data_IF_082043219052
#
_entry.id   IF_082043219052
#
_cell.length_a   1.000
_cell.length_b   1.000
_cell.length_c   1.000
_cell.angle_alpha   90.00
_cell.angle_beta   90.00
_cell.angle_gamma   90.00
#
_symmetry.space_group_name_H-M   'P 1'
#
loop_
_entity.id
_entity.type
_entity.pdbx_description
1 polymer ?
#
# COMPACT_ATOMS: atom_id res chain seq x y z
N UNK A 1 0.86 11.59 49.54
CA UNK A 1 0.89 10.17 49.49
C UNK A 1 0.48 10.23 48.14
N UNK A 2 1.05 9.60 47.51
CA UNK A 2 0.88 9.31 45.93
C UNK A 2 -0.58 8.53 45.07
N UNK A 3 -1.47 8.81 44.73
CA UNK A 3 -2.44 7.94 43.88
C UNK A 3 -1.94 7.45 42.54
N UNK A 4 -1.60 6.61 42.42
CA UNK A 4 -1.29 5.88 40.98
C UNK A 4 -2.22 5.98 40.16
N UNK A 5 -1.67 6.58 39.15
CA UNK A 5 -2.53 6.81 37.70
C UNK A 5 -2.45 5.33 37.59
N UNK A 6 -3.59 4.88 37.14
CA UNK A 6 -4.03 3.75 36.08
C UNK A 6 -3.94 4.28 34.69
N UNK A 7 -2.73 3.36 34.24
CA UNK A 7 -2.91 3.53 32.73
C UNK A 7 -3.60 2.55 32.39
N UNK A 8 -4.50 3.35 31.20
CA UNK A 8 -5.14 2.56 30.66
C UNK A 8 -4.66 1.33 29.89
N UNK A 9 -5.66 0.31 29.52
CA UNK A 9 -5.24 -0.81 29.10
C UNK A 9 -4.72 -0.90 27.28
N UNK A 10 -3.74 -1.38 27.89
CA UNK A 10 -2.73 -1.94 26.03
C UNK A 10 -3.71 -2.71 25.58
N UNK A 11 -4.14 -2.70 24.00
CA UNK A 11 -4.44 -3.72 23.08
C UNK A 11 -3.38 -4.45 22.74
N UNK A 12 -4.02 -5.70 22.69
CA UNK A 12 -2.81 -7.49 23.31
C UNK A 12 -2.98 -7.82 21.93
N UNK A 13 -2.51 -7.22 20.81
CA UNK A 13 -2.67 -8.35 19.15
C UNK A 13 -0.74 -8.94 19.39
N UNK A 14 -0.83 -9.80 19.50
CA UNK A 14 0.30 -10.58 19.42
C UNK A 14 1.95 -10.48 18.87
N UNK A 15 1.04 -9.64 17.27
CA UNK A 15 2.11 -9.41 16.60
C UNK A 15 2.39 -7.81 16.91
N UNK A 16 1.88 -6.87 17.27
CA UNK A 16 2.29 -5.68 17.75
C UNK A 16 3.00 -5.68 18.94
N UNK A 17 2.85 -6.76 19.50
CA UNK A 17 3.92 -6.98 20.80
C UNK A 17 4.71 -7.43 20.26
N UNK A 18 4.73 -8.11 19.57
CA UNK A 18 6.04 -9.20 18.99
C UNK A 18 6.92 -7.95 18.53
N UNK A 19 6.42 -6.80 17.80
CA UNK A 19 7.29 -5.86 16.78
C UNK A 19 7.55 -5.06 18.14
N UNK A 20 6.66 -4.60 19.31
CA UNK A 20 6.89 -3.73 19.84
C UNK A 20 8.17 -4.34 21.27
N UNK A 21 7.97 -5.79 21.41
CA UNK A 21 8.75 -6.01 22.55
C UNK A 21 10.10 -6.45 21.16
N UNK A 22 10.06 -6.71 20.60
CA UNK A 22 11.29 -7.04 19.60
C UNK A 22 12.04 -5.00 19.54
N UNK A 23 11.31 -4.37 19.56
CA UNK A 23 11.50 -2.77 19.61
C UNK A 23 12.09 -2.40 21.01
N UNK A 24 11.67 -2.90 21.61
CA UNK A 24 11.64 -3.32 23.56
C UNK A 24 12.92 -3.33 24.57
N UNK A 25 13.31 -4.60 23.29
CA UNK A 25 14.90 -5.01 24.14
C UNK A 25 15.66 -4.42 23.85
N UNK A 26 15.61 -2.99 23.02
CA UNK A 26 16.79 -2.43 22.50
C UNK A 26 16.94 -0.36 23.61
N UNK A 27 16.00 -0.60 23.98
CA UNK A 27 16.32 0.53 25.14
C UNK A 27 17.09 0.56 25.97
N UNK A 28 18.13 0.29 26.38
CA UNK A 28 18.99 0.17 27.15
C UNK A 28 19.35 2.14 27.66
N UNK A 29 17.94 2.16 28.10
CA UNK A 29 17.57 3.27 28.50
C UNK A 29 16.48 4.16 27.81
N UNK A 30 15.30 4.23 28.93
CA UNK A 30 13.82 4.98 28.71
C UNK A 30 13.53 5.29 27.18
N UNK A 31 13.28 4.67 26.24
CA UNK A 31 12.55 4.70 25.23
C UNK A 31 11.27 3.63 25.42
N UNK A 32 10.44 4.11 25.51
CA UNK A 32 9.07 3.12 25.39
C UNK A 32 8.49 3.00 24.12
N UNK A 33 8.96 1.73 23.62
CA UNK A 33 8.70 1.38 22.22
C UNK A 33 7.12 0.97 22.33
N UNK A 34 6.72 0.43 23.37
CA UNK A 34 5.42 0.12 23.69
C UNK A 34 4.53 1.32 23.26
N UNK A 35 4.83 2.70 24.06
CA UNK A 35 3.76 4.01 23.62
C UNK A 35 4.12 4.82 22.29
N UNK A 36 5.27 4.21 21.61
CA UNK A 36 5.47 4.81 20.07
C UNK A 36 4.44 3.77 18.98
N UNK A 37 4.22 2.35 19.29
CA UNK A 37 3.83 1.68 18.77
C UNK A 37 1.70 2.24 18.97
N UNK A 38 2.00 2.49 20.20
CA UNK A 38 0.36 2.36 20.26
C UNK A 38 -0.18 3.93 19.66
N UNK A 39 1.08 4.50 20.19
CA UNK A 39 0.46 5.94 19.06
C UNK A 39 0.74 5.95 17.69
N UNK A 40 1.78 5.33 16.77
CA UNK A 40 1.13 4.68 15.69
C UNK A 40 -0.13 4.48 15.48
N UNK A 41 -0.65 3.20 15.94
CA UNK A 41 -1.66 2.80 15.92
C UNK A 41 -3.08 3.29 16.18
N UNK A 42 -2.99 4.29 16.99
CA UNK A 42 -4.39 5.19 17.32
C UNK A 42 -4.19 6.30 15.90
N UNK A 43 -2.94 6.52 15.90
CA UNK A 43 -2.83 7.50 14.44
C UNK A 43 -3.11 6.89 13.25
N UNK A 44 -2.99 5.24 12.85
CA UNK A 44 -3.55 4.44 11.86
C UNK A 44 -5.08 4.24 11.63
N UNK A 45 -5.90 4.57 13.81
CA UNK A 45 -7.48 4.68 13.27
C UNK A 45 -7.86 5.89 13.13
N UNK A 46 -7.63 6.67 13.13
CA UNK A 46 -7.93 8.01 13.33
C UNK A 46 -7.97 8.28 11.56
N UNK A 47 -6.37 8.35 11.13
CA UNK A 47 -6.38 8.85 9.79
C UNK A 47 -6.61 7.65 8.42
N UNK A 48 -6.61 6.74 8.92
CA UNK A 48 -7.39 5.75 7.67
C UNK A 48 -8.35 5.87 7.14
N UNK A 49 -9.42 6.15 7.85
CA UNK A 49 -10.81 6.74 7.60
C UNK A 49 -10.56 7.98 6.79
N UNK A 50 -9.54 8.33 6.58
CA UNK A 50 -9.57 9.47 5.62
C UNK A 50 -8.87 9.42 4.51
N UNK A 51 -7.80 8.07 4.64
CA UNK A 51 -7.05 7.89 3.11
C UNK A 51 -7.86 7.73 1.53
N UNK A 52 -9.14 7.25 1.73
CA UNK A 52 -9.96 7.14 0.82
C UNK A 52 -10.43 8.84 -0.10
N UNK A 53 -10.00 9.77 0.78
CA UNK A 53 -10.59 10.79 0.49
C UNK A 53 -9.58 11.73 -0.04
N UNK A 54 -8.03 10.99 0.25
CA UNK A 54 -7.16 11.84 -0.73
C UNK A 54 -6.49 11.55 -1.58
N UNK A 55 -6.36 13.06 -2.87
CA UNK A 55 -6.89 12.70 -3.90
C UNK A 55 -5.86 11.87 -4.81
N UNK A 56 -4.13 11.69 -4.37
CA UNK A 56 -3.17 10.88 -4.76
C UNK A 56 -3.34 9.09 -4.39
N UNK A 57 -3.98 8.88 -3.38
CA UNK A 57 -4.71 7.71 -3.04
C UNK A 57 -5.57 7.02 -4.45
N UNK A 58 -6.58 8.37 -4.44
CA UNK A 58 -7.69 7.97 -5.90
C UNK A 58 -6.68 7.73 -6.88
N UNK A 59 -6.12 8.69 -7.22
CA UNK A 59 -5.43 8.64 -8.59
C UNK A 59 -4.46 7.29 -8.89
N UNK A 60 -3.62 6.68 -7.60
CA UNK A 60 -2.62 5.89 -7.89
C UNK A 60 -3.52 4.90 -7.74
N UNK A 61 -4.63 4.36 -7.69
CA UNK A 61 -5.30 3.17 -7.23
C UNK A 61 -6.41 3.03 -9.17
N UNK A 62 -6.84 4.31 -9.51
CA UNK A 62 -7.71 4.65 -10.68
C UNK A 62 -6.41 4.23 -11.42
N UNK A 63 -5.05 4.46 -11.73
CA UNK A 63 -3.87 4.46 -12.66
C UNK A 63 -4.18 2.96 -12.54
N UNK A 64 -4.23 1.65 -11.44
CA UNK A 64 -3.96 0.48 -11.26
C UNK A 64 -5.56 0.12 -11.97
N UNK A 65 -6.41 0.33 -11.80
CA UNK A 65 -8.17 0.08 -12.35
C UNK A 65 -7.65 0.51 -14.33
N UNK A 66 -7.24 1.67 -15.02
CA UNK A 66 -6.90 2.04 -16.38
C UNK A 66 -5.61 1.10 -17.03
N UNK A 67 -4.80 0.54 -16.25
CA UNK A 67 -4.22 -0.14 -16.87
C UNK A 67 -4.89 -1.61 -16.86
N UNK A 68 -5.22 -2.20 -16.01
CA UNK A 68 -6.02 -3.82 -16.08
C UNK A 68 -7.10 -3.27 -17.40
N UNK A 69 -7.78 -2.92 -16.87
CA UNK A 69 -8.49 -2.07 -18.20
C UNK A 69 -8.58 -2.00 -19.97
N UNK A 70 -7.08 -1.30 -19.48
CA UNK A 70 -6.33 -1.37 -21.17
C UNK A 70 -6.08 -2.15 -21.73
N UNK A 71 -5.50 -3.61 -21.24
CA UNK A 71 -4.88 -5.31 -21.03
C UNK A 71 -6.61 -6.03 -21.43
N UNK A 72 -7.39 -5.49 -21.38
CA UNK A 72 -8.66 -5.80 -21.78
C UNK A 72 -9.09 -6.06 -23.15
N UNK A 73 -8.39 -4.60 -23.43
CA UNK A 73 -8.85 -4.23 -24.72
C UNK A 73 -8.32 -4.70 -25.93
N UNK A 74 -8.82 -4.79 -27.44
CA UNK A 74 -7.79 -4.96 -28.64
C UNK A 74 -6.46 -4.31 -28.68
N UNK A 75 -6.57 -2.66 -28.59
CA UNK A 75 -5.77 -1.99 -28.62
C UNK A 75 -5.21 -1.20 -27.39
N UNK A 76 -4.37 -2.44 -26.38
CA UNK A 76 -4.05 -1.99 -25.10
C UNK A 76 -2.85 -0.35 -25.37
N UNK A 77 -2.04 -0.77 -26.21
CA UNK A 77 -0.79 0.52 -25.88
C UNK A 77 -1.56 1.96 -26.29
N UNK A 78 -2.77 1.57 -27.33
CA UNK A 78 -3.18 2.82 -28.00
C UNK A 78 -4.00 3.98 -26.87
N UNK A 79 -4.66 2.57 -25.86
CA UNK A 79 -6.17 3.39 -25.37
C UNK A 79 -4.69 4.11 -23.74
N UNK A 80 -3.50 3.17 -23.71
CA UNK A 80 -2.85 4.07 -22.26
C UNK A 80 -2.50 5.06 -22.82
N UNK A 81 -1.53 5.04 -24.53
CA UNK A 81 -1.31 6.73 -25.08
C UNK A 81 -2.30 7.54 -24.63
N UNK A 82 -3.73 7.39 -25.37
CA UNK A 82 -4.80 8.53 -24.97
C UNK A 82 -4.99 8.98 -23.87
N UNK A 83 -4.51 8.13 -23.00
CA UNK A 83 -4.82 8.58 -21.46
C UNK A 83 -3.83 8.84 -21.09
N UNK A 84 -2.44 8.76 -21.94
CA UNK A 84 -1.16 10.00 -21.15
C UNK A 84 -0.39 9.15 -20.15
N UNK A 85 -1.08 7.71 -20.11
CA UNK A 85 -0.11 6.72 -19.39
C UNK A 85 1.01 6.46 -19.90
N UNK A 86 1.04 6.38 -20.97
CA UNK A 86 2.71 5.59 -21.94
C UNK A 86 2.52 6.44 -23.11
N UNK A 87 3.82 6.71 -23.10
CA UNK A 87 4.38 7.91 -24.42
C UNK A 87 4.50 6.74 -25.92
N UNK A 88 3.17 7.31 -26.93
CA UNK A 88 3.82 7.07 -28.12
C UNK A 88 4.96 7.14 -29.16
N UNK A 89 5.80 7.58 -28.26
CA UNK A 89 7.50 7.32 -29.17
C UNK A 89 8.21 6.52 -28.59
N UNK A 90 7.94 5.41 -27.82
CA UNK A 90 8.84 4.79 -27.42
C UNK A 90 8.30 3.47 -27.34
N UNK A 91 8.76 2.04 -27.70
CA UNK A 91 8.52 0.80 -27.26
C UNK A 91 8.07 0.32 -25.86
N UNK A 92 7.03 -0.18 -26.27
CA UNK A 92 6.34 -0.69 -24.96
C UNK A 92 7.41 -1.23 -23.95
N UNK A 93 7.08 -1.05 -22.49
CA UNK A 93 7.97 -1.62 -21.84
C UNK A 93 7.51 -1.46 -20.39
N UNK A 94 7.41 -2.30 -19.52
CA UNK A 94 6.81 -2.21 -18.11
C UNK A 94 7.42 -1.17 -17.55
N UNK A 95 8.53 -0.48 -17.78
CA UNK A 95 9.09 0.72 -16.92
C UNK A 95 8.20 1.72 -17.49
N UNK A 96 7.89 1.77 -18.46
CA UNK A 96 6.91 2.97 -18.71
C UNK A 96 5.40 3.07 -17.90
N UNK A 97 5.16 1.66 -17.88
CA UNK A 97 4.09 1.70 -16.79
C UNK A 97 4.53 2.00 -15.23
N UNK A 98 5.83 1.92 -15.20
CA UNK A 98 5.78 2.32 -13.69
C UNK A 98 6.50 3.69 -13.69
N UNK A 99 6.97 4.33 -14.81
CA UNK A 99 7.06 5.65 -15.25
C UNK A 99 5.65 6.49 -15.11
N UNK A 100 4.82 6.25 -16.09
CA UNK A 100 3.07 6.50 -15.89
C UNK A 100 2.35 6.80 -14.39
N UNK A 101 2.73 6.09 -13.46
CA UNK A 101 2.45 6.42 -12.09
C UNK A 101 2.97 7.63 -12.08
N UNK A 102 4.43 8.38 -11.73
CA UNK A 102 4.45 9.32 -11.22
C UNK A 102 4.16 10.88 -11.73
N UNK A 103 3.51 10.41 -13.14
CA UNK A 103 2.54 11.36 -14.17
C UNK A 103 1.51 11.38 -13.76
N UNK A 104 0.81 10.27 -13.68
CA UNK A 104 -0.64 10.54 -14.24
C UNK A 104 -1.03 10.92 -12.61
N UNK A 105 -2.00 12.00 -12.77
CA UNK A 105 -2.86 13.13 -12.02
C UNK A 105 -2.17 13.65 -11.14
N UNK A 106 -0.90 14.31 -11.20
CA UNK A 106 0.03 14.94 -10.12
C UNK A 106 -0.31 15.61 -9.79
N UNK A 107 -0.88 16.64 -10.61
CA UNK A 107 -1.66 17.93 -10.35
C UNK A 107 -2.52 18.14 -8.70
N UNK A 108 -3.24 16.63 -8.73
CA UNK A 108 -4.14 16.68 -7.77
C UNK A 108 -3.39 16.39 -6.05
N UNK A 109 -3.09 17.83 -5.47
CA UNK A 109 -2.25 17.18 -4.59
C UNK A 109 -2.67 17.86 -3.01
N UNK A 110 -2.71 17.27 -1.81
CA UNK A 110 -3.48 17.48 -0.47
C UNK A 110 -2.38 17.23 0.72
N UNK A 111 -1.30 16.10 0.21
CA UNK A 111 -0.25 15.60 1.23
C UNK A 111 0.54 15.50 0.05
N UNK A 112 2.23 15.71 0.08
CA UNK A 112 3.24 15.48 -0.24
C UNK A 112 3.58 14.02 0.34
N UNK A 113 3.62 13.78 1.67
CA UNK A 113 3.42 12.32 1.84
C UNK A 113 2.19 11.02 1.44
N UNK A 114 1.30 11.26 1.37
CA UNK A 114 0.63 10.65 0.89
C UNK A 114 0.36 10.25 -0.65
N UNK A 115 0.99 11.83 -1.17
CA UNK A 115 1.43 11.54 -2.62
C UNK A 115 2.69 10.05 -2.83
N UNK A 116 3.43 10.17 -2.18
CA UNK A 116 4.66 9.69 -2.03
C UNK A 116 3.90 7.96 -1.85
N UNK A 117 3.11 8.04 -0.78
CA UNK A 117 2.77 6.73 -0.66
C UNK A 117 2.29 6.03 -1.85
N UNK A 118 1.02 6.40 -2.12
CA UNK A 118 0.10 6.01 -3.11
C UNK A 118 1.19 5.96 -4.34
N UNK A 119 2.09 6.54 -5.04
CA UNK A 119 3.11 6.10 -6.09
C UNK A 119 3.94 5.22 -6.09
N UNK A 120 4.20 4.89 -4.85
CA UNK A 120 5.31 4.44 -4.46
C UNK A 120 4.71 3.09 -4.42
N UNK A 121 3.34 2.88 -4.06
CA UNK A 121 2.88 1.42 -3.60
C UNK A 121 1.99 1.17 -4.84
N UNK A 122 1.56 1.92 -5.85
CA UNK A 122 1.30 1.50 -7.37
C UNK A 122 2.56 0.85 -7.88
N UNK A 123 3.99 1.63 -8.25
CA UNK A 123 5.41 0.99 -9.01
C UNK A 123 5.27 0.38 -8.24
N UNK A 124 5.46 -0.13 -6.61
CA UNK A 124 5.86 -1.45 -6.12
C UNK A 124 4.82 -3.19 -6.37
N UNK A 125 3.67 -2.33 -6.76
CA UNK A 125 2.40 -3.38 -6.85
C UNK A 125 2.65 -3.77 -8.44
N UNK A 126 2.98 -3.15 -9.45
CA UNK A 126 3.33 -3.23 -10.63
C UNK A 126 4.47 -4.32 -10.86
N UNK A 127 5.76 -4.04 -10.23
CA UNK A 127 6.81 -4.38 -10.07
C UNK A 127 6.52 -5.60 -9.71
N UNK A 128 6.07 -5.86 -9.30
CA UNK A 128 5.41 -7.55 -7.71
C UNK A 128 4.92 -8.15 -8.75
N UNK A 129 3.74 -7.51 -8.90
CA UNK A 129 3.00 -8.02 -10.49
C UNK A 129 3.72 -8.86 -11.63
N UNK A 130 4.01 -7.83 -12.30
CA UNK A 130 5.47 -8.53 -13.20
C UNK A 130 6.22 -9.48 -12.44
N UNK A 131 6.88 -9.27 -11.59
CA UNK A 131 7.94 -10.57 -11.06
C UNK A 131 7.00 -12.09 -10.95
N UNK A 132 5.56 -11.56 -10.36
CA UNK A 132 4.88 -13.18 -10.08
C UNK A 132 4.16 -13.53 -11.76
N UNK A 133 4.31 -12.85 -12.49
CA UNK A 133 3.48 -13.23 -13.54
C UNK A 133 4.16 -13.43 -15.11
N UNK A 134 5.76 -13.42 -14.86
CA UNK A 134 6.80 -14.09 -15.52
C UNK A 134 7.39 -15.46 -15.70
N UNK A 135 7.46 -16.13 -16.78
CA UNK A 135 7.89 -17.69 -16.36
C UNK A 135 9.57 -17.63 -15.88
N UNK A 136 8.78 -19.04 -15.02
CA UNK A 136 10.29 -19.85 -14.44
C UNK A 136 11.16 -19.48 -15.31
N UNK A 137 12.60 -19.18 -14.49
CA UNK A 137 13.75 -18.74 -15.32
C UNK A 137 13.92 -17.57 -15.74
N UNK A 138 13.02 -16.50 -15.94
CA UNK A 138 13.08 -15.26 -16.63
C UNK A 138 13.17 -14.13 -15.39
N UNK A 139 14.17 -13.23 -15.73
CA UNK A 139 14.47 -12.08 -15.14
C UNK A 139 13.79 -10.79 -15.78
N UNK A 140 13.48 -9.48 -15.23
CA UNK A 140 13.31 -8.60 -15.24
C UNK A 140 13.51 -7.84 -16.35
N UNK A 141 15.17 -8.38 -16.91
CA UNK A 141 15.79 -7.88 -18.12
C UNK A 141 16.02 -8.90 -19.23
N UNK A 142 15.03 -9.96 -19.20
CA UNK A 142 15.03 -11.04 -20.05
C UNK A 142 14.38 -10.41 -21.20
N UNK A 143 14.99 -10.64 -22.38
CA UNK A 143 14.48 -9.55 -23.95
C UNK A 143 13.01 -9.79 -24.33
N UNK A 144 12.97 -11.70 -24.04
CA UNK A 144 12.16 -12.45 -25.08
C UNK A 144 10.91 -13.01 -23.85
N UNK A 145 10.29 -11.58 -23.08
CA UNK A 145 9.33 -11.65 -22.75
C UNK A 145 7.89 -10.99 -23.12
N UNK A 146 6.95 -11.88 -23.34
CA UNK A 146 5.90 -11.07 -23.60
C UNK A 146 5.04 -10.37 -22.68
N UNK A 147 5.50 -9.11 -22.20
CA UNK A 147 5.23 -8.18 -21.65
C UNK A 147 3.50 -7.64 -21.33
N UNK A 148 3.54 -7.91 -22.81
CA UNK A 148 1.29 -7.66 -22.80
C UNK A 148 1.01 -8.36 -22.08
N UNK A 149 1.23 -9.91 -22.74
CA UNK A 149 0.73 -11.56 -21.82
C UNK A 149 0.65 -11.14 -20.30
N UNK A 150 1.69 -11.02 -19.93
CA UNK A 150 2.19 -10.31 -18.61
C UNK A 150 1.05 -9.75 -17.87
N UNK A 151 0.69 -8.28 -18.50
CA UNK A 151 -0.20 -7.30 -17.86
C UNK A 151 -2.02 -7.98 -18.49
N UNK A 152 -2.29 -8.85 -19.43
CA UNK A 152 -3.49 -9.29 -19.83
C UNK A 152 -4.09 -10.00 -18.74
N UNK A 153 -2.93 -10.92 -17.74
CA UNK A 153 -3.13 -11.70 -16.55
C UNK A 153 -3.94 -10.84 -15.81
N UNK A 154 -3.85 -9.58 -15.50
CA UNK A 154 -4.41 -8.16 -14.62
C UNK A 154 -5.98 -8.20 -15.21
N UNK A 155 -6.37 -8.44 -16.28
CA UNK A 155 -7.31 -7.86 -16.74
C UNK A 155 -8.76 -8.31 -16.66
N UNK A 156 -8.44 -9.33 -16.06
CA UNK A 156 -9.92 -10.11 -15.42
C UNK A 156 -9.92 -9.78 -13.79
N UNK A 157 -10.73 -10.02 -13.24
CA UNK A 157 -11.41 -9.83 -11.67
C UNK A 157 -10.50 -10.73 -10.75
N UNK A 158 -9.79 -11.83 -11.30
CA UNK A 158 -8.96 -12.20 -10.21
C UNK A 158 -8.01 -12.04 -10.25
N UNK A 159 -7.27 -11.99 -11.47
CA UNK A 159 -5.96 -10.62 -11.61
C UNK A 159 -5.96 -9.11 -11.16
N UNK A 160 -6.68 -8.95 -11.04
CA UNK A 160 -6.93 -7.39 -10.40
C UNK A 160 -7.02 -7.20 -8.95
N UNK A 161 -7.96 -8.31 -8.68
CA UNK A 161 -8.37 -8.78 -7.55
C UNK A 161 -6.23 -8.97 -6.94
N UNK A 162 -5.46 -9.44 -7.37
CA UNK A 162 -4.25 -9.93 -6.84
C UNK A 162 -3.70 -8.27 -6.83
N UNK A 163 -3.75 -7.41 -8.09
CA UNK A 163 -2.71 -6.56 -8.34
C UNK A 163 -3.39 -5.52 -7.54
N UNK A 164 -4.44 -5.07 -7.32
CA UNK A 164 -5.11 -4.43 -6.28
C UNK A 164 -4.35 -4.90 -4.45
N UNK A 165 -4.47 -6.24 -4.33
CA UNK A 165 -4.01 -6.38 -2.95
C UNK A 165 -2.49 -6.17 -2.75
N UNK A 166 -1.33 -6.68 -3.89
CA UNK A 166 -0.19 -5.67 -3.75
C UNK A 166 -0.49 -4.30 -3.61
N UNK A 167 -1.34 -3.29 -4.48
CA UNK A 167 -0.99 -1.70 -3.86
C UNK A 167 -1.69 -1.51 -2.28
N UNK A 168 -2.85 -2.27 -2.01
CA UNK A 168 -3.03 -2.24 -0.71
C UNK A 168 -2.52 -2.94 0.37
N UNK A 169 -1.38 -3.28 -0.01
CA UNK A 169 -0.33 -3.99 0.55
C UNK A 169 0.71 -3.04 0.86
N UNK A 170 1.54 -2.68 -0.04
CA UNK A 170 2.11 -1.80 -0.09
C UNK A 170 1.94 -0.26 0.26
N UNK A 171 0.58 0.09 0.26
CA UNK A 171 0.25 1.25 0.51
C UNK A 171 0.39 1.15 2.41
N UNK A 172 -0.11 0.05 2.81
CA UNK A 172 -0.39 0.08 4.36
C UNK A 172 1.01 -0.15 5.40
N UNK A 173 1.75 -0.61 4.30
CA UNK A 173 3.41 -1.10 4.72
C UNK A 173 4.22 0.18 4.96
N UNK A 174 4.32 0.96 3.81
CA UNK A 174 4.66 2.84 3.95
C UNK A 174 3.82 3.15 4.65
N UNK A 175 2.55 3.52 4.83
CA UNK A 175 1.59 3.90 6.22
C UNK A 175 2.30 4.02 7.32
N UNK A 176 2.68 2.53 7.58
CA UNK A 176 2.87 2.04 9.09
C UNK A 176 4.12 2.61 9.52
N UNK A 177 5.04 2.21 8.60
CA UNK A 177 6.27 2.33 8.60
C UNK A 177 6.75 4.32 8.99
N UNK A 178 6.05 4.94 7.94
CA UNK A 178 6.20 6.06 8.07
C UNK A 178 5.25 7.08 9.37
N UNK A 179 4.66 6.83 10.02
CA UNK A 179 3.94 6.88 11.43
C UNK A 179 4.77 6.62 12.59
N UNK A 180 5.62 5.08 12.36
CA UNK A 180 6.19 4.72 12.98
C UNK A 180 7.07 5.28 13.60
N UNK A 181 8.28 5.83 12.12
CA UNK A 181 9.46 6.81 12.46
C UNK A 181 9.14 7.72 12.59
N UNK A 182 7.66 8.46 12.94
CA UNK A 182 7.20 9.66 13.09
C UNK A 182 7.50 9.72 14.86
N UNK A 183 6.68 8.90 14.97
CA UNK A 183 6.11 8.78 16.56
C UNK A 183 7.50 8.54 17.13
N UNK A 184 8.22 8.02 16.92
CA UNK A 184 9.67 7.67 17.45
C UNK A 184 10.48 9.15 17.17
N UNK A 185 10.87 9.97 16.24
CA UNK A 185 11.51 11.03 16.13
C UNK A 185 10.78 12.06 17.14
N UNK A 186 9.68 12.38 17.13
CA UNK A 186 8.91 13.51 18.63
C UNK A 186 9.24 12.62 19.60
N UNK A 187 10.20 11.20 20.56
CA UNK A 187 9.83 11.12 21.37
C UNK A 187 11.48 10.52 21.82
N UNK A 188 12.20 10.95 20.65
CA UNK A 188 13.95 10.02 20.62
C UNK A 188 14.57 11.33 20.03
N UNK A 189 15.33 12.59 21.12
CA UNK A 189 15.93 13.27 20.96
C UNK A 189 17.23 13.75 20.69
N UNK A 190 17.87 12.03 20.79
CA UNK A 190 19.25 12.17 20.73
C UNK A 190 19.56 11.30 18.75
N UNK A 191 20.29 11.77 18.26
CA UNK A 191 20.43 11.02 16.69
C UNK A 191 21.11 9.85 16.79
N UNK A 192 21.76 9.50 17.65
CA UNK A 192 22.49 8.02 17.92
C UNK A 192 21.22 6.92 18.02
N UNK A 193 20.07 7.04 19.39
CA UNK A 193 19.21 6.28 19.36
C UNK A 193 17.90 6.40 18.10
N UNK A 194 18.28 7.79 17.37
CA UNK A 194 17.22 7.62 16.14
C UNK A 194 17.39 6.62 15.12
N UNK A 195 18.67 6.90 14.63
CA UNK A 195 19.11 5.48 13.78
C UNK A 195 19.18 4.31 13.84
N UNK A 196 19.77 4.18 15.50
CA UNK A 196 19.63 2.77 16.48
C UNK A 196 17.72 2.37 16.13
N UNK A 197 16.47 3.15 16.29
CA UNK A 197 15.53 2.60 16.50
C UNK A 197 15.32 2.61 14.63
N UNK A 198 15.63 3.36 13.51
CA UNK A 198 15.16 2.96 12.48
C UNK A 198 15.78 2.20 11.67
N UNK A 199 17.09 1.49 12.15
CA UNK A 199 17.96 -0.03 11.97
C UNK A 199 16.83 -1.39 12.47
N UNK A 200 16.26 -1.36 13.62
CA UNK A 200 15.58 -2.10 14.16
C UNK A 200 14.17 -1.96 13.47
N UNK A 201 13.54 -0.51 13.19
CA UNK A 201 12.48 -1.08 12.08
C UNK A 201 12.55 -2.06 10.93
N UNK A 202 13.66 -1.58 10.62
CA UNK A 202 14.00 -2.14 9.39
C UNK A 202 14.36 -3.17 9.17
N UNK A 203 14.62 -4.36 10.53
CA UNK A 203 14.78 -5.55 11.15
C UNK A 203 13.06 -5.87 10.55
N UNK A 204 12.19 -5.45 11.33
CA UNK A 204 11.03 -5.88 11.54
C UNK A 204 10.12 -5.38 10.38
N UNK A 205 10.61 -4.82 9.31
CA UNK A 205 9.63 -4.24 8.05
C UNK A 205 9.18 -5.92 7.27
N UNK A 206 10.04 -7.10 7.38
CA UNK A 206 9.33 -7.96 6.45
C UNK A 206 7.85 -8.55 7.21
N UNK A 207 8.06 -8.53 9.05
CA UNK A 207 6.67 -8.71 9.58
C UNK A 207 5.95 -8.09 9.32
N UNK A 208 6.02 -6.54 9.09
CA UNK A 208 4.90 -5.51 9.03
C UNK A 208 4.59 -5.54 7.56
N UNK A 209 5.14 -5.87 6.62
CA UNK A 209 4.97 -6.02 5.09
C UNK A 209 3.91 -7.40 4.95
N UNK A 210 4.22 -8.30 5.62
CA UNK A 210 3.09 -9.75 5.76
C UNK A 210 2.12 -9.35 6.40
N UNK A 211 2.18 -8.86 7.57
CA UNK A 211 1.03 -8.52 8.39
C UNK A 211 -0.04 -7.38 7.40
N UNK A 212 0.47 -6.16 6.52
CA UNK A 212 0.19 -5.32 5.79
C UNK A 212 -0.69 -6.07 4.66
N UNK A 213 0.12 -7.48 4.10
CA UNK A 213 0.14 -8.23 2.74
C UNK A 213 -1.44 -9.27 3.23
N UNK A 214 -1.42 -9.45 4.68
CA UNK A 214 -2.41 -10.90 5.34
C UNK A 214 -3.84 -9.60 5.74
N UNK A 215 -3.48 -8.47 6.13
CA UNK A 215 -4.55 -7.64 6.15
C UNK A 215 -5.26 -7.05 4.35
N UNK A 216 -4.12 -7.04 3.88
CA UNK A 216 -4.90 -6.87 2.36
C UNK A 216 -5.79 -8.00 2.26
N UNK A 217 -5.30 -9.32 2.35
CA UNK A 217 -6.45 -9.95 1.70
C UNK A 217 -7.72 -10.39 2.40
N UNK A 218 -8.53 -9.60 3.43
CA UNK A 218 -9.34 -9.04 3.43
C UNK A 218 -10.53 -8.29 2.30
N UNK A 219 -9.78 -7.83 1.35
CA UNK A 219 -10.32 -7.27 0.47
C UNK A 219 -10.41 -8.14 -1.16
N UNK A 220 -9.87 -9.51 -0.21
CA UNK A 220 -9.74 -10.23 -2.17
C UNK A 220 -10.94 -10.42 -2.69
N UNK A 221 -12.24 -10.87 -1.48
CA UNK A 221 -13.68 -11.28 -1.93
C UNK A 221 -14.18 -10.64 -2.19
N UNK A 222 -13.91 -9.16 -2.26
CA UNK A 222 -15.18 -7.92 -2.87
C UNK A 222 -14.24 -7.61 -4.25
N UNK A 223 -12.70 -7.30 -4.54
CA UNK A 223 -12.05 -6.60 -5.56
C UNK A 223 -12.33 -7.64 -6.82
N UNK A 224 -12.72 -8.50 -6.57
CA UNK A 224 -12.76 -9.59 -7.57
C UNK A 224 -14.36 -8.83 -8.89
N UNK A 225 -15.35 -9.10 -7.42
CA UNK A 225 -16.72 -8.81 -7.46
C UNK A 225 -16.90 -7.60 -8.02
N UNK A 226 -16.29 -6.29 -7.34
CA UNK A 226 -16.76 -4.95 -7.62
C UNK A 226 -15.56 -4.99 -8.99
N UNK A 227 -14.51 -5.70 -9.47
CA UNK A 227 -14.03 -5.26 -11.13
C UNK A 227 -14.89 -6.01 -11.96
N UNK A 228 -15.14 -7.04 -11.84
CA UNK A 228 -16.12 -8.04 -13.03
C UNK A 228 -17.50 -6.72 -12.95
N UNK A 229 -18.18 -6.33 -12.18
CA UNK A 229 -19.16 -5.34 -12.15
C UNK A 229 -19.08 -3.85 -12.83
N UNK A 230 -18.10 -3.58 -12.73
CA UNK A 230 -17.58 -2.20 -12.73
C UNK A 230 -17.03 -1.92 -14.06
N UNK A 231 -15.95 -2.67 -14.05
CA UNK A 231 -14.59 -2.54 -15.08
C UNK A 231 -15.08 -3.32 -16.61
N UNK A 232 -16.48 -3.39 -16.56
CA UNK A 232 -16.56 -4.46 -18.28
C UNK A 232 -16.57 -3.45 -19.29
N UNK A 233 -17.33 -2.58 -19.79
CA UNK A 233 -17.33 -1.60 -20.87
C UNK A 233 -16.53 -0.41 -20.75
N UNK A 234 -16.52 0.05 -19.31
CA UNK A 234 -15.62 1.40 -19.47
C UNK A 234 -15.23 0.90 -17.79
N UNK A 235 -14.23 2.51 -17.52
CA UNK A 235 -14.14 3.10 -16.22
C UNK A 235 -14.71 3.40 -15.74
N UNK A 236 -14.85 2.86 -14.37
CA UNK A 236 -15.84 3.67 -13.23
C UNK A 236 -15.67 5.08 -12.82
N UNK A 237 -16.87 5.16 -12.72
CA UNK A 237 -17.14 6.71 -12.40
C UNK A 237 -16.34 7.42 -10.67
N UNK A 238 -15.19 8.16 -10.70
CA UNK A 238 -14.52 8.50 -9.26
C UNK A 238 -15.19 8.57 -8.29
N UNK A 239 -16.63 8.51 -8.80
CA UNK A 239 -17.59 7.88 -7.02
C UNK A 239 -17.37 6.37 -6.60
N UNK A 240 -17.42 5.83 -7.53
CA UNK A 240 -17.45 4.20 -7.30
C UNK A 240 -15.77 3.66 -7.29
N UNK A 241 -15.00 4.50 -7.70
CA UNK A 241 -13.75 4.25 -7.21
C UNK A 241 -13.38 4.22 -5.39
N UNK A 242 -13.33 5.39 -5.32
CA UNK A 242 -14.05 6.31 -3.97
C UNK A 242 -14.45 5.05 -3.01
N UNK A 243 -15.69 4.88 -3.45
CA UNK A 243 -16.02 4.09 -2.83
C UNK A 243 -15.75 2.45 -2.25
N UNK A 244 -15.45 1.75 -3.21
CA UNK A 244 -14.21 1.17 -3.53
C UNK A 244 -13.12 1.00 -2.42
N UNK A 245 -12.58 1.86 -2.26
CA UNK A 245 -11.51 2.41 -1.48
C UNK A 245 -11.70 2.83 0.34
N UNK A 246 -12.68 3.42 0.23
CA UNK A 246 -13.48 3.72 1.54
C UNK A 246 -13.78 2.20 1.96
N UNK A 247 -14.26 1.39 1.08
CA UNK A 247 -14.99 0.03 1.44
C UNK A 247 -13.80 -1.07 1.75
N UNK A 248 -12.47 -0.91 1.21
CA UNK A 248 -11.30 -1.31 1.65
C UNK A 248 -10.75 -1.22 2.73
N UNK A 249 -10.14 0.06 2.74
CA UNK A 249 -9.64 1.11 4.08
C UNK A 249 -10.63 0.53 5.56
N UNK A 250 -11.92 0.77 5.43
CA UNK A 250 -13.03 0.24 6.08
C UNK A 250 -12.39 -1.15 7.14
N UNK A 251 -12.49 -1.72 5.51
CA UNK A 251 -12.44 -3.41 6.23
C UNK A 251 -10.80 -3.74 6.45
N UNK A 252 -9.99 -3.08 6.21
CA UNK A 252 -8.63 -3.47 6.48
C UNK A 252 -8.41 -2.67 7.63
N UNK A 253 -8.98 -1.18 8.14
CA UNK A 253 -9.15 -1.04 9.42
C UNK A 253 -9.82 -1.78 10.70
N UNK A 254 -10.67 -2.48 10.36
CA UNK A 254 -11.66 -3.15 11.02
C UNK A 254 -10.73 -4.64 11.16
N UNK A 255 -9.76 -4.95 10.41
CA UNK A 255 -8.96 -6.24 10.85
C UNK A 255 -7.74 -5.61 11.79
N UNK A 256 -6.88 -4.56 11.23
CA UNK A 256 -6.04 -4.23 12.63
C UNK A 256 -7.24 -3.79 13.64
N UNK A 257 -7.88 -3.39 13.71
CA UNK A 257 -8.73 -3.33 15.08
C UNK A 257 -8.98 -4.20 15.69
N UNK A 258 -9.61 -5.51 15.31
CA UNK A 258 -10.13 -6.81 15.67
C UNK A 258 -8.76 -7.61 16.32
N UNK A 259 -7.62 -7.22 16.14
CA UNK A 259 -6.24 -8.05 16.12
C UNK A 259 -6.08 -7.50 17.37
N UNK A 260 -6.50 -5.86 17.56
CA UNK A 260 -6.13 -5.41 19.01
C UNK A 260 -6.87 -5.76 19.86
N UNK A 261 -8.06 -6.29 20.13
CA UNK A 261 -9.14 -6.57 21.13
C UNK A 261 -8.90 -8.17 20.92
N UNK A 262 -8.34 -8.80 20.65
CA UNK A 262 -7.54 -10.57 20.08
C UNK A 262 -6.87 -10.48 21.84
#
# INVERSE_FOLDING_TARGET
>A
MMGHKRYGYLPKSKIWRDIVDSLGGFALGKIDAVSIAQKTLQNVQKRYSNLENDPSINASFEYLVEVAYAFKQEQPLKYLSEKNILSEKEAFSFFQLVKGVNNYKNNELVSHEYQTFARQAAVDAINNWYKQNIDKGQTLFSNDIDQEAVFRKASNGSGFCELSRLYFSKLTERYLKYFLEREAAIKISNISDRNRFSKEIEKEIDHISKHAFETAKITQSFSAGWYNNHVKDSIPERGEIRHFLNTSFGKMKGELLREEAK
#
